data_IF_200088687686
#
_entry.id   IF_200088687686
#
_cell.length_a   1.000
_cell.length_b   1.000
_cell.length_c   1.000
_cell.angle_alpha   90.00
_cell.angle_beta   90.00
_cell.angle_gamma   90.00
#
_symmetry.space_group_name_H-M   'P 1'
#
loop_
_entity.id
_entity.type
_entity.pdbx_description
1 polymer ?
#
# COMPACT_ATOMS: atom_id res chain seq x y z
N UNK A 1 35.61 13.00 34.64
CA UNK A 1 34.04 13.65 34.87
C UNK A 1 33.82 13.40 33.68
N UNK A 2 32.22 12.40 33.89
CA UNK A 2 31.59 11.81 32.95
C UNK A 2 31.24 13.13 31.72
N UNK A 3 31.06 12.78 30.69
CA UNK A 3 30.16 13.51 29.34
C UNK A 3 28.68 13.26 29.55
N UNK A 4 28.41 12.50 30.63
CA UNK A 4 26.47 12.17 30.56
C UNK A 4 26.43 13.62 31.70
N UNK A 5 25.73 14.44 30.94
CA UNK A 5 24.72 15.60 31.57
C UNK A 5 24.57 16.73 30.81
N UNK A 6 24.53 16.75 29.35
CA UNK A 6 23.61 18.06 28.71
C UNK A 6 22.49 17.06 28.39
N UNK A 7 21.49 17.58 28.85
CA UNK A 7 20.00 17.23 28.34
C UNK A 7 20.15 18.05 27.90
N UNK A 8 20.07 18.35 25.71
CA UNK A 8 19.84 18.98 25.04
C UNK A 8 18.97 19.66 25.59
N UNK A 9 18.60 21.09 25.28
CA UNK A 9 17.58 21.81 25.79
C UNK A 9 16.32 21.15 24.94
N UNK A 10 14.79 21.25 25.27
CA UNK A 10 13.81 20.37 24.58
C UNK A 10 13.75 21.10 22.76
N UNK A 11 13.63 20.77 22.03
CA UNK A 11 13.77 21.40 20.77
C UNK A 11 12.43 22.11 20.87
N UNK A 12 12.45 23.19 20.43
CA UNK A 12 11.52 24.46 20.18
C UNK A 12 11.63 25.18 18.75
N UNK A 13 10.18 25.10 18.63
CA UNK A 13 9.84 25.62 17.35
C UNK A 13 9.02 26.69 17.24
N UNK A 14 9.33 28.25 17.00
CA UNK A 14 8.14 29.29 16.73
C UNK A 14 8.13 29.98 15.56
N UNK A 15 6.84 30.36 15.41
CA UNK A 15 6.22 31.32 14.27
C UNK A 15 5.47 32.27 14.17
N UNK A 16 4.72 32.58 13.26
CA UNK A 16 3.49 33.71 13.78
C UNK A 16 2.47 33.37 12.05
N UNK A 17 0.93 33.33 13.39
CA UNK A 17 -0.10 32.99 12.20
C UNK A 17 -0.43 34.59 12.05
N UNK A 18 -1.48 34.99 11.61
CA UNK A 18 -2.53 35.96 10.97
C UNK A 18 -3.77 35.82 11.36
N UNK A 19 -4.26 36.70 12.50
CA UNK A 19 -5.77 36.52 13.02
C UNK A 19 -6.67 36.65 11.58
N UNK A 20 -7.75 36.64 11.70
CA UNK A 20 -8.75 36.17 10.41
C UNK A 20 -10.23 36.68 11.35
N UNK A 21 -10.83 37.73 10.73
CA UNK A 21 -12.45 37.86 11.00
C UNK A 21 -13.49 37.05 10.96
N UNK A 22 -13.05 35.82 10.22
CA UNK A 22 -13.77 34.39 10.05
C UNK A 22 -13.52 33.76 10.58
N UNK A 23 -12.37 33.44 12.03
CA UNK A 23 -12.16 32.38 12.91
C UNK A 23 -13.27 32.24 13.81
N UNK A 24 -14.09 31.46 14.01
CA UNK A 24 -15.11 30.94 15.01
C UNK A 24 -14.38 30.48 15.74
N UNK A 25 -13.55 29.11 15.47
CA UNK A 25 -13.12 27.97 16.43
C UNK A 25 -13.82 27.21 17.04
N UNK A 26 -14.71 26.77 16.72
CA UNK A 26 -15.86 25.97 17.14
C UNK A 26 -16.28 24.94 16.92
N UNK A 27 -15.34 24.03 15.97
CA UNK A 27 -14.71 22.82 15.79
C UNK A 27 -14.12 21.90 16.90
N UNK A 28 -14.79 20.86 17.18
CA UNK A 28 -14.81 19.92 18.42
C UNK A 28 -13.98 18.97 18.55
N UNK A 29 -13.54 18.53 17.24
CA UNK A 29 -12.61 17.52 16.74
C UNK A 29 -11.80 17.98 16.53
N UNK A 30 -10.65 19.34 15.56
CA UNK A 30 -9.45 19.82 15.29
C UNK A 30 -9.30 20.93 15.42
N UNK A 31 -8.35 20.96 14.90
CA UNK A 31 -7.52 22.73 15.36
C UNK A 31 -7.00 23.13 14.00
N UNK A 32 -6.59 24.13 13.04
CA UNK A 32 -5.83 24.29 12.44
C UNK A 32 -5.11 25.35 12.03
N UNK A 33 -3.95 25.55 11.57
CA UNK A 33 -2.99 26.79 11.44
C UNK A 33 -2.60 26.71 10.36
N UNK A 34 -3.15 27.45 8.66
CA UNK A 34 -2.95 26.99 7.51
C UNK A 34 -2.10 28.28 6.53
N UNK A 35 -1.46 28.28 5.79
CA UNK A 35 -0.58 29.01 5.09
C UNK A 35 -1.94 29.63 4.16
N UNK A 36 -3.14 29.48 4.04
CA UNK A 36 -3.68 30.45 3.32
C UNK A 36 -4.13 31.93 4.29
N UNK A 37 -4.07 33.00 2.82
CA UNK A 37 -3.99 33.82 3.82
C UNK A 37 -5.87 34.34 3.65
N UNK A 38 -6.67 33.96 3.01
CA UNK A 38 -8.19 33.65 3.49
C UNK A 38 -9.26 32.60 3.68
N UNK A 39 -10.03 32.38 4.79
CA UNK A 39 -11.09 31.78 5.53
C UNK A 39 -12.32 32.25 4.89
N UNK A 40 -13.30 31.26 4.96
CA UNK A 40 -14.90 31.76 5.41
C UNK A 40 -15.24 31.00 6.97
N UNK A 41 -16.63 31.30 6.94
CA UNK A 41 -16.79 31.03 8.53
C UNK A 41 -17.19 29.51 8.72
N UNK A 42 -17.56 28.86 7.23
CA UNK A 42 -17.50 27.31 7.36
C UNK A 42 -16.12 26.82 7.94
N UNK A 43 -15.12 27.42 7.70
CA UNK A 43 -13.43 27.10 8.11
C UNK A 43 -13.47 26.86 9.91
N UNK A 44 -14.33 26.06 10.37
CA UNK A 44 -14.55 26.46 12.00
C UNK A 44 -13.04 25.59 13.01
N UNK A 45 -12.40 24.69 11.62
CA UNK A 45 -11.49 24.48 12.77
C UNK A 45 -10.05 25.15 12.92
N UNK A 46 -10.12 25.88 11.77
CA UNK A 46 -8.97 26.99 11.21
C UNK A 46 -8.93 28.26 12.74
N UNK A 47 -7.68 28.59 13.35
CA UNK A 47 -7.87 29.85 14.11
C UNK A 47 -6.52 30.55 13.75
N UNK A 48 -5.60 30.43 12.70
CA UNK A 48 -4.90 31.24 12.53
C UNK A 48 -4.50 30.79 10.91
N UNK A 49 -4.62 32.08 9.81
CA UNK A 49 -4.08 31.88 8.71
C UNK A 49 -3.14 32.53 8.06
N UNK A 50 -2.08 32.61 6.88
CA UNK A 50 -1.09 33.16 6.86
C UNK A 50 0.12 32.44 7.62
N UNK A 51 0.26 31.91 8.22
CA UNK A 51 1.51 30.79 8.70
C UNK A 51 2.21 31.01 8.07
N UNK A 52 3.87 31.38 8.98
CA UNK A 52 4.93 31.55 8.65
C UNK A 52 5.90 30.24 9.07
N UNK A 53 5.19 29.29 9.28
CA UNK A 53 5.93 27.90 9.73
C UNK A 53 6.77 27.54 8.71
N UNK A 54 8.20 26.91 9.16
CA UNK A 54 9.24 26.52 8.34
C UNK A 54 9.19 24.84 8.15
N UNK A 55 8.73 24.15 7.55
CA UNK A 55 8.36 22.73 7.32
C UNK A 55 9.89 21.74 7.97
N UNK A 56 10.79 22.68 7.55
CA UNK A 56 12.49 22.04 8.02
C UNK A 56 12.49 21.72 9.78
N UNK A 57 12.36 23.15 10.15
CA UNK A 57 12.08 23.34 11.67
C UNK A 57 10.86 22.08 12.46
N UNK A 58 9.95 22.11 11.17
CA UNK A 58 8.58 21.15 12.04
C UNK A 58 9.00 20.03 11.90
N UNK A 59 9.77 19.70 10.52
CA UNK A 59 10.14 17.85 10.45
C UNK A 59 11.14 17.34 11.33
N UNK A 60 12.12 18.33 12.06
CA UNK A 60 12.88 17.64 13.35
C UNK A 60 11.77 17.32 14.73
N UNK A 61 10.62 17.61 14.57
CA UNK A 61 10.20 17.51 15.81
C UNK A 61 9.19 16.38 16.25
N UNK A 62 9.68 15.56 17.10
CA UNK A 62 9.40 14.31 17.27
C UNK A 62 8.43 14.21 18.71
N UNK A 63 7.71 13.00 18.81
CA UNK A 63 7.15 12.56 20.17
C UNK A 63 6.07 13.40 20.48
N UNK A 64 5.86 13.56 21.78
CA UNK A 64 4.44 14.73 22.71
C UNK A 64 5.39 16.15 23.03
N UNK A 65 4.46 16.98 22.42
CA UNK A 65 4.67 18.55 22.53
C UNK A 65 3.98 19.38 22.77
N UNK A 66 4.23 20.45 23.29
CA UNK A 66 3.15 21.45 24.06
C UNK A 66 3.13 22.66 22.61
N UNK A 67 2.12 23.12 22.42
CA UNK A 67 1.67 23.80 21.56
C UNK A 67 1.25 24.78 22.44
N UNK A 68 1.75 26.48 22.07
CA UNK A 68 0.98 27.28 22.78
C UNK A 68 0.67 28.22 21.36
N UNK A 69 -0.19 29.26 22.14
CA UNK A 69 -0.87 30.24 21.12
C UNK A 69 -1.20 31.65 21.92
N UNK A 70 -0.54 32.36 21.35
CA UNK A 70 -0.59 34.09 22.45
C UNK A 70 -0.89 34.94 21.22
N UNK A 71 -1.71 36.35 21.54
CA UNK A 71 -1.93 36.77 20.87
C UNK A 71 -2.74 38.01 21.84
N UNK A 72 -2.09 39.58 21.62
CA UNK A 72 -2.40 40.94 22.88
C UNK A 72 -2.66 40.31 24.25
N UNK A 73 -1.89 39.48 25.09
CA UNK A 73 -1.23 39.45 26.14
C UNK A 73 -2.56 38.36 26.28
N UNK A 74 -3.73 37.97 25.56
CA UNK A 74 -3.87 36.35 25.61
C UNK A 74 -3.21 35.40 25.25
N UNK A 75 -3.41 33.78 26.04
CA UNK A 75 -2.50 32.77 25.62
C UNK A 75 -3.09 31.24 26.16
N UNK A 76 -3.09 30.48 25.59
CA UNK A 76 -3.54 29.07 25.47
C UNK A 76 -2.94 28.29 25.33
N UNK A 77 -2.89 27.03 25.92
CA UNK A 77 -1.94 25.58 25.65
C UNK A 77 -2.53 24.79 25.24
N UNK A 78 -2.04 23.85 24.00
CA UNK A 78 -2.47 22.41 24.16
C UNK A 78 -1.20 20.96 24.24
N UNK A 79 -1.32 20.05 24.34
CA UNK A 79 -0.83 19.10 24.22
C UNK A 79 -0.65 18.16 22.99
N UNK A 80 0.07 17.58 22.39
CA UNK A 80 -0.60 17.10 20.90
C UNK A 80 0.73 15.80 21.32
N UNK A 81 0.78 14.61 20.34
CA UNK A 81 1.65 13.63 19.35
C UNK A 81 2.13 14.20 18.15
N UNK A 82 3.16 14.76 17.71
CA UNK A 82 3.61 14.52 16.69
C UNK A 82 3.17 13.56 15.43
N UNK A 83 2.61 13.64 14.17
CA UNK A 83 2.39 12.84 13.51
C UNK A 83 3.55 12.09 12.38
N UNK A 84 4.06 10.69 12.63
CA UNK A 84 5.12 10.10 11.71
C UNK A 84 4.90 10.51 10.47
N UNK A 85 3.69 10.61 9.73
CA UNK A 85 3.24 10.75 8.91
C UNK A 85 3.30 12.18 7.95
N UNK A 86 3.97 13.48 9.24
CA UNK A 86 4.03 14.77 8.60
C UNK A 86 5.15 14.80 7.61
N UNK A 87 5.00 15.30 6.56
CA UNK A 87 6.15 15.64 5.74
C UNK A 87 5.55 16.48 5.19
N UNK A 88 5.13 17.54 5.81
CA UNK A 88 5.37 19.27 5.87
C UNK A 88 3.54 19.20 4.97
N UNK A 89 3.05 20.61 5.00
CA UNK A 89 1.36 20.30 4.77
C UNK A 89 1.20 21.87 4.88
N UNK A 90 0.86 22.91 3.81
CA UNK A 90 0.82 24.28 4.30
C UNK A 90 -0.20 24.24 5.43
N UNK A 91 -0.82 23.09 5.94
CA UNK A 91 -2.02 23.62 6.96
C UNK A 91 -1.34 22.47 7.88
N UNK A 92 -1.27 23.05 9.23
CA UNK A 92 -0.74 22.24 10.53
C UNK A 92 -2.30 22.07 11.13
N UNK A 93 -2.62 20.39 10.97
CA UNK A 93 -3.95 20.01 11.30
C UNK A 93 -3.36 19.30 12.59
N UNK A 94 -4.13 19.78 13.49
CA UNK A 94 -4.30 19.20 15.08
C UNK A 94 -5.49 18.50 15.21
N UNK A 95 -5.23 16.95 15.73
CA UNK A 95 -6.77 16.12 15.86
C UNK A 95 -6.93 15.82 17.42
N UNK A 96 -7.98 15.72 17.75
CA UNK A 96 -8.08 14.91 19.53
C UNK A 96 -7.93 13.84 19.39
N UNK A 97 -8.82 13.31 18.33
CA UNK A 97 -8.99 11.61 18.05
C UNK A 97 -7.17 10.64 18.28
N UNK A 98 -7.36 9.60 18.82
CA UNK A 98 -6.13 8.81 18.36
C UNK A 98 -6.14 7.65 17.46
N UNK A 99 -5.44 8.90 16.30
CA UNK A 99 -5.78 8.27 14.60
C UNK A 99 -4.65 8.57 14.23
N UNK A 100 -3.29 8.06 13.41
CA UNK A 100 -2.79 8.31 12.67
C UNK A 100 -3.21 8.55 11.14
N UNK A 101 -3.52 9.89 10.70
CA UNK A 101 -3.97 10.20 9.53
C UNK A 101 -2.95 10.65 8.43
N UNK A 102 -3.17 10.36 7.32
CA UNK A 102 -3.19 11.34 6.44
C UNK A 102 -2.46 12.53 6.77
N UNK A 103 -2.27 13.78 6.09
CA UNK A 103 -2.42 15.66 6.40
C UNK A 103 -3.05 15.50 8.10
N UNK A 104 -2.06 15.02 8.49
CA UNK A 104 -2.15 15.45 9.77
C UNK A 104 -1.02 16.06 10.60
N UNK A 105 -0.65 17.29 11.33
CA UNK A 105 0.34 17.40 11.77
C UNK A 105 0.61 16.94 13.00
N UNK A 106 -0.36 16.76 14.09
CA UNK A 106 -0.48 16.00 15.40
C UNK A 106 -1.69 15.47 15.95
N UNK A 107 -1.65 14.65 16.37
CA UNK A 107 -2.78 13.88 17.10
C UNK A 107 -2.85 13.81 18.46
N UNK A 108 -3.76 12.89 19.02
CA UNK A 108 -4.24 13.01 20.83
C UNK A 108 -4.08 14.04 21.16
N UNK A 109 -4.90 14.89 20.41
CA UNK A 109 -4.44 16.95 21.11
C UNK A 109 -5.50 16.65 22.56
N UNK A 110 -4.88 17.48 23.76
CA UNK A 110 -5.50 17.88 24.84
C UNK A 110 -7.00 18.75 24.68
N UNK A 111 -6.78 19.79 23.50
CA UNK A 111 -7.75 20.62 22.98
C UNK A 111 -7.99 20.66 21.74
N UNK A 112 -8.97 20.98 21.12
CA UNK A 112 -9.12 21.26 19.21
C UNK A 112 -10.00 22.94 19.60
N UNK A 113 -10.12 23.34 18.72
CA UNK A 113 -10.57 24.99 18.10
C UNK A 113 -11.59 25.26 18.98
N UNK A 114 -12.63 24.24 19.85
CA UNK A 114 -14.13 24.78 20.48
C UNK A 114 -13.17 25.08 21.97
N UNK A 115 -12.05 23.88 22.16
CA UNK A 115 -11.77 24.34 23.71
C UNK A 115 -10.51 25.06 23.67
N UNK A 116 -10.57 26.44 23.00
CA UNK A 116 -9.03 27.41 23.18
C UNK A 116 -10.28 28.64 23.97
N UNK A 117 -9.19 29.08 24.54
CA UNK A 117 -9.56 30.22 25.57
C UNK A 117 -10.61 31.28 24.95
N UNK A 118 -11.61 31.72 25.06
CA UNK A 118 -12.76 32.75 24.36
C UNK A 118 -11.97 33.58 24.26
N UNK A 119 -11.27 34.44 25.37
CA UNK A 119 -10.42 35.32 25.00
C UNK A 119 -9.81 35.56 24.56
N UNK A 120 -8.88 34.54 23.92
CA UNK A 120 -7.84 34.48 22.89
C UNK A 120 -8.67 34.25 21.81
N UNK A 121 -9.47 33.55 21.24
CA UNK A 121 -10.05 33.62 20.05
C UNK A 121 -10.86 34.91 19.53
N UNK A 122 -11.29 35.50 20.75
CA UNK A 122 -11.77 37.44 20.29
C UNK A 122 -10.32 37.81 19.64
N UNK A 123 -9.37 38.18 20.40
CA UNK A 123 -7.89 38.83 19.97
C UNK A 123 -7.64 38.19 18.48
N UNK A 124 -7.65 36.85 18.07
CA UNK A 124 -7.47 36.47 16.74
C UNK A 124 -8.37 36.85 16.01
N UNK A 125 -9.50 36.63 16.63
CA UNK A 125 -11.10 37.03 15.43
C UNK A 125 -11.09 38.82 15.02
N UNK A 126 -10.30 39.75 16.13
CA UNK A 126 -10.42 40.63 16.07
C UNK A 126 -9.17 40.82 15.09
N UNK A 127 -8.16 40.35 14.53
CA UNK A 127 -7.21 40.75 13.52
C UNK A 127 -6.63 41.38 13.48
N UNK A 128 -6.27 42.05 14.20
CA UNK A 128 -5.31 43.43 14.59
C UNK A 128 -3.96 43.00 15.18
N UNK A 129 -3.46 42.40 15.39
CA UNK A 129 -2.28 41.23 16.04
C UNK A 129 -2.14 40.00 15.26
N UNK A 130 -0.85 40.10 15.32
CA UNK A 130 -0.11 38.22 14.59
C UNK A 130 -0.15 37.15 15.92
N UNK A 131 -0.55 36.30 15.86
CA UNK A 131 -0.30 35.14 16.97
C UNK A 131 0.46 34.52 17.10
N UNK A 132 1.25 34.46 18.26
CA UNK A 132 2.69 33.54 18.34
C UNK A 132 2.54 32.44 18.53
N UNK A 133 2.84 31.57 17.65
CA UNK A 133 2.86 29.89 17.89
C UNK A 133 4.26 29.45 18.45
N UNK A 134 4.00 28.39 19.70
CA UNK A 134 5.43 27.83 19.84
C UNK A 134 4.49 26.21 20.16
N UNK A 135 6.03 25.59 19.73
CA UNK A 135 5.70 24.25 19.47
C UNK A 135 7.12 23.46 20.49
N UNK A 136 7.06 23.04 21.69
CA UNK A 136 7.94 22.63 22.47
C UNK A 136 8.02 21.16 22.56
N UNK A 137 9.10 20.25 22.07
CA UNK A 137 9.03 18.81 22.47
C UNK A 137 9.00 18.82 24.27
N UNK A 138 8.19 17.58 24.35
CA UNK A 138 8.23 17.35 26.21
C UNK A 138 8.56 16.27 26.29
N UNK A 139 7.97 14.90 25.47
CA UNK A 139 8.50 13.75 25.60
C UNK A 139 9.03 13.40 23.98
N UNK A 140 10.31 13.33 23.74
CA UNK A 140 10.60 12.90 22.11
C UNK A 140 10.55 11.21 21.79
N UNK A 141 10.50 10.74 22.95
CA UNK A 141 10.40 9.27 22.42
C UNK A 141 8.54 8.63 22.66
N UNK A 142 8.06 9.91 22.51
CA UNK A 142 6.14 9.13 23.05
C UNK A 142 5.52 8.78 21.29
N UNK A 143 6.28 8.88 20.48
CA UNK A 143 5.88 8.25 19.41
C UNK A 143 6.87 7.61 18.28
N UNK A 144 6.66 6.35 17.63
CA UNK A 144 7.25 5.60 17.14
C UNK A 144 7.43 6.43 15.47
N UNK A 145 8.39 6.20 14.67
CA UNK A 145 8.44 6.38 13.10
C UNK A 145 7.20 5.87 12.44
N UNK A 146 7.77 6.27 11.45
CA UNK A 146 6.79 5.48 9.77
C UNK A 146 7.72 5.17 9.28
N UNK A 147 7.06 4.02 8.32
CA UNK A 147 7.53 3.07 7.07
C UNK A 147 6.90 3.45 6.35
N UNK A 148 7.19 4.19 4.93
CA UNK A 148 6.78 4.45 3.41
C UNK A 148 7.39 3.23 2.50
N UNK A 149 6.03 2.73 2.10
CA UNK A 149 6.26 1.74 1.01
C UNK A 149 6.19 2.69 -0.24
N UNK A 150 7.04 2.75 -0.92
CA UNK A 150 7.02 3.74 -2.16
C UNK A 150 7.41 3.51 -3.55
N UNK A 151 5.48 3.54 -4.42
CA UNK A 151 6.23 2.66 -5.71
C UNK A 151 7.36 3.99 -6.79
N UNK A 152 7.86 3.51 -7.39
CA UNK A 152 8.79 3.95 -8.15
C UNK A 152 8.58 3.73 -9.58
N UNK A 153 8.54 4.58 -10.94
CA UNK A 153 8.52 4.36 -12.20
C UNK A 153 8.72 2.79 -12.86
N UNK A 154 8.11 2.75 -13.53
CA UNK A 154 8.10 1.28 -14.23
C UNK A 154 9.70 1.60 -15.89
N UNK A 155 9.63 2.43 -16.21
CA UNK A 155 10.01 2.94 -17.01
C UNK A 155 10.30 4.20 -17.68
N UNK A 156 8.87 5.12 -17.04
CA UNK A 156 8.44 6.48 -17.90
C UNK A 156 8.82 7.42 -16.36
N UNK A 157 10.05 8.12 -16.46
CA UNK A 157 9.98 8.97 -15.29
C UNK A 157 8.94 9.91 -15.19
N UNK A 158 7.84 10.31 -16.14
CA UNK A 158 6.77 11.45 -15.92
C UNK A 158 5.60 10.18 -14.83
N UNK A 159 5.90 8.77 -14.82
CA UNK A 159 4.84 8.08 -13.51
C UNK A 159 5.36 8.27 -12.17
N UNK A 160 5.99 9.41 -12.19
CA UNK A 160 7.28 9.47 -10.14
C UNK A 160 5.94 10.49 -10.24
N UNK A 161 4.99 9.79 -9.05
CA UNK A 161 4.05 10.62 -8.32
C UNK A 161 4.60 11.55 -7.34
N UNK A 162 4.00 13.32 -7.73
CA UNK A 162 4.92 14.55 -6.17
C UNK A 162 4.64 13.75 -5.39
N UNK A 163 4.04 13.20 -5.12
CA UNK A 163 4.06 12.44 -3.69
C UNK A 163 5.07 11.49 -3.12
N UNK A 164 5.58 10.37 -4.39
CA UNK A 164 6.73 10.19 -4.14
C UNK A 164 7.96 10.72 -3.89
N UNK A 165 8.30 11.70 -4.82
CA UNK A 165 8.99 12.66 -4.45
C UNK A 165 9.22 13.39 -3.39
N UNK A 166 8.41 13.86 -2.60
CA UNK A 166 7.88 14.58 -1.41
C UNK A 166 8.37 13.20 -0.44
N UNK A 167 8.14 12.44 -0.62
CA UNK A 167 8.41 11.13 0.75
C UNK A 167 9.81 11.28 0.67
N UNK A 168 10.43 11.47 -0.48
CA UNK A 168 11.95 10.36 -0.95
C UNK A 168 12.42 11.75 -0.51
N UNK A 169 12.53 12.98 -0.56
CA UNK A 169 13.54 14.21 -0.15
C UNK A 169 13.10 14.67 1.33
N UNK A 170 11.84 14.16 1.99
CA UNK A 170 11.61 14.32 3.28
C UNK A 170 11.76 13.74 4.86
N UNK A 171 12.02 12.42 4.15
CA UNK A 171 12.38 10.86 5.10
C UNK A 171 13.74 11.50 5.84
N UNK A 172 14.27 10.50 7.21
CA UNK A 172 15.53 10.87 7.77
C UNK A 172 16.67 9.57 7.02
N UNK A 173 15.43 8.20 6.27
CA UNK A 173 16.36 7.24 5.38
C UNK A 173 15.49 6.53 4.38
N UNK A 174 16.36 6.42 3.34
CA UNK A 174 15.90 5.54 1.75
C UNK A 174 16.36 4.22 2.13
N UNK A 175 15.73 3.06 2.12
CA UNK A 175 16.18 1.62 1.60
C UNK A 175 16.00 1.50 0.55
N UNK A 176 16.89 1.59 -0.12
CA UNK A 176 16.83 1.08 -1.84
C UNK A 176 16.86 -0.08 -2.19
N UNK A 177 16.71 -0.84 -3.59
CA UNK A 177 17.16 -2.33 -3.54
C UNK A 177 18.63 -1.86 -4.54
N UNK A 178 19.04 -0.71 -5.18
CA UNK A 178 20.06 -0.44 -5.92
C UNK A 178 19.97 0.82 -5.53
N UNK A 179 20.80 1.44 -4.23
CA UNK A 179 21.16 3.43 -4.34
C UNK A 179 21.57 4.05 -5.75
N UNK A 180 21.93 2.76 -6.97
CA UNK A 180 22.81 3.76 -7.89
C UNK A 180 21.32 3.95 -8.82
N UNK A 181 20.07 2.75 -8.96
CA UNK A 181 19.11 2.96 -9.57
C UNK A 181 18.40 4.24 -9.35
N UNK A 182 18.38 4.46 -7.57
CA UNK A 182 17.59 5.32 -7.17
C UNK A 182 18.70 6.68 -7.43
N UNK A 183 19.94 6.94 -7.20
CA UNK A 183 20.76 8.28 -8.01
C UNK A 183 20.23 8.11 -9.30
N UNK A 184 20.31 7.35 -10.02
CA UNK A 184 20.07 7.70 -11.65
C UNK A 184 18.67 8.09 -11.89
N UNK A 185 17.84 7.68 -11.11
CA UNK A 185 16.49 8.58 -11.07
C UNK A 185 16.81 9.75 -10.34
N UNK A 186 16.97 9.90 -9.51
CA UNK A 186 17.27 11.45 -8.79
C UNK A 186 17.84 12.67 -10.05
N UNK A 187 18.77 11.79 -10.67
CA UNK A 187 19.33 13.08 -11.85
C UNK A 187 18.29 13.25 -12.71
N UNK A 188 17.39 11.98 -12.97
CA UNK A 188 16.69 12.45 -14.42
C UNK A 188 15.22 13.02 -13.80
N UNK A 189 14.57 13.21 -12.61
CA UNK A 189 13.29 13.02 -12.25
C UNK A 189 13.92 14.90 -11.58
N UNK A 190 14.75 15.45 -11.60
CA UNK A 190 15.22 16.71 -10.91
C UNK A 190 15.23 16.66 -9.42
N UNK A 191 14.80 15.82 -8.37
CA UNK A 191 14.71 15.73 -7.19
C UNK A 191 16.26 15.07 -6.35
N UNK A 192 16.12 15.39 -5.26
CA UNK A 192 17.44 14.93 -4.01
C UNK A 192 16.47 13.99 -3.31
N UNK A 193 16.71 12.80 -2.77
CA UNK A 193 16.63 11.84 -2.05
C UNK A 193 17.30 11.98 -0.61
N UNK A 194 16.57 11.43 0.51
CA UNK A 194 17.50 11.71 1.90
C UNK A 194 18.90 10.67 1.63
N UNK A 195 19.08 10.33 2.70
CA UNK A 195 20.09 9.38 2.82
C UNK A 195 19.48 8.15 2.46
N UNK A 196 20.29 7.42 1.59
CA UNK A 196 20.11 6.22 1.01
C UNK A 196 21.12 4.82 1.52
N UNK A 197 20.53 3.60 1.93
CA UNK A 197 20.98 2.69 1.92
C UNK A 197 20.68 1.49 1.02
N UNK A 198 21.10 0.32 0.48
CA UNK A 198 20.93 -0.95 -0.03
C UNK A 198 20.31 -1.64 1.06
N UNK A 199 19.09 -2.01 0.51
CA UNK A 199 18.01 -3.25 1.03
C UNK A 199 17.38 -4.32 -0.03
N UNK A 200 17.84 -5.04 -0.19
CA UNK A 200 17.53 -6.42 -0.89
C UNK A 200 17.81 -7.40 -0.41
N UNK A 201 17.44 -8.61 -1.09
CA UNK A 201 16.81 -9.82 -0.40
C UNK A 201 18.33 -10.41 0.31
N UNK A 202 19.04 -10.33 -0.36
CA UNK A 202 20.86 -11.02 0.14
C UNK A 202 21.03 -10.33 1.26
N UNK A 203 20.57 -8.82 1.78
CA UNK A 203 20.80 -8.22 2.84
C UNK A 203 19.68 -8.06 4.27
N UNK A 204 18.33 -7.87 3.52
CA UNK A 204 17.14 -7.61 4.40
C UNK A 204 17.35 -8.15 5.66
N UNK A 205 17.25 -9.48 6.10
CA UNK A 205 17.79 -10.66 7.21
C UNK A 205 18.73 -9.86 7.83
N UNK A 206 19.66 -9.74 7.62
CA UNK A 206 20.55 -8.66 8.44
C UNK A 206 20.63 -7.22 9.12
N UNK A 207 19.72 -6.65 7.92
CA UNK A 207 19.57 -4.82 8.36
C UNK A 207 17.99 -4.84 9.11
N UNK A 208 17.15 -5.70 8.86
CA UNK A 208 16.03 -5.22 9.32
C UNK A 208 16.09 -4.87 10.83
N UNK A 209 16.89 -5.61 11.75
CA UNK A 209 16.92 -5.20 12.86
C UNK A 209 17.66 -3.61 13.35
N UNK A 210 18.63 -3.13 12.19
CA UNK A 210 18.93 -1.98 12.65
C UNK A 210 17.83 -0.93 11.94
N UNK A 211 17.40 -1.10 10.69
CA UNK A 211 16.18 -0.17 10.58
C UNK A 211 14.85 -0.01 11.92
N UNK A 212 14.62 -1.68 12.08
CA UNK A 212 13.29 -1.36 13.19
C UNK A 212 13.70 -0.43 14.57
N UNK A 213 15.00 -0.38 14.91
CA UNK A 213 15.86 0.01 15.45
C UNK A 213 15.52 1.82 15.12
N UNK A 214 15.74 2.22 14.11
CA UNK A 214 16.04 4.00 13.98
C UNK A 214 14.24 4.07 13.85
N UNK A 215 13.29 3.54 13.43
CA UNK A 215 11.77 3.21 13.46
C UNK A 215 11.18 4.01 14.83
N UNK A 216 11.93 2.94 15.75
CA UNK A 216 11.39 3.06 17.10
C UNK A 216 12.10 3.95 17.83
N UNK A 217 13.05 4.94 16.93
CA UNK A 217 13.69 6.69 17.32
C UNK A 217 13.16 7.71 16.54
N UNK A 218 11.96 7.07 15.95
CA UNK A 218 10.85 8.25 15.59
C UNK A 218 11.08 8.58 14.32
N UNK A 219 12.20 7.86 13.94
CA UNK A 219 12.68 7.94 12.08
C UNK A 219 11.48 7.66 11.26
N UNK A 220 11.56 8.47 9.93
CA UNK A 220 10.95 8.46 8.90
C UNK A 220 11.27 7.44 7.65
N UNK A 221 11.39 6.28 7.17
CA UNK A 221 11.97 5.47 6.35
C UNK A 221 11.20 5.26 5.82
N UNK A 222 11.66 5.30 3.81
CA UNK A 222 11.17 4.99 3.12
C UNK A 222 11.80 3.75 2.18
N UNK A 223 11.07 2.67 1.89
CA UNK A 223 11.21 1.43 1.57
C UNK A 223 10.58 1.80 -0.25
N UNK A 224 11.54 1.45 -1.34
CA UNK A 224 11.84 1.62 -2.48
C UNK A 224 12.45 0.65 -2.79
N UNK A 225 11.68 -0.30 -4.25
CA UNK A 225 12.62 -0.98 -4.89
C UNK A 225 12.79 -0.69 -6.76
N UNK A 226 13.86 -1.03 -7.33
CA UNK A 226 14.38 -1.21 -8.22
C UNK A 226 13.41 -0.14 -9.96
N UNK A 227 12.29 -0.79 -9.38
CA UNK A 227 10.69 -0.60 -10.47
C UNK A 227 9.48 -1.13 -9.32
N UNK A 228 8.79 0.03 -9.98
CA UNK A 228 7.37 -0.40 -9.54
C UNK A 228 6.87 0.02 -7.87
N UNK A 229 6.18 -1.12 -7.19
CA UNK A 229 5.53 -0.97 -6.03
C UNK A 229 6.21 -2.10 -5.16
N UNK A 230 7.30 -1.85 -4.26
CA UNK A 230 8.13 -2.99 -3.61
C UNK A 230 7.42 -3.86 -2.66
N UNK A 231 7.69 -4.79 -2.50
CA UNK A 231 7.40 -6.49 -2.36
C UNK A 231 6.39 -7.34 -2.71
N UNK A 232 5.81 -6.29 -4.02
CA UNK A 232 5.34 -7.33 -4.92
C UNK A 232 6.44 -7.96 -6.11
N UNK A 233 7.07 -9.05 -5.74
CA UNK A 233 7.69 -9.50 -6.38
C UNK A 233 9.23 -9.05 -6.28
N UNK A 234 9.57 -7.83 -5.60
CA UNK A 234 10.81 -7.38 -4.59
C UNK A 234 10.88 -7.63 -3.34
N UNK A 235 12.04 -6.93 -3.14
CA UNK A 235 12.71 -7.13 -1.40
C UNK A 235 11.43 -6.18 -0.63
N UNK A 236 11.43 -6.88 0.54
CA UNK A 236 11.16 -5.81 1.76
C UNK A 236 10.06 -6.37 2.71
N UNK A 237 9.49 -7.41 1.96
CA UNK A 237 8.18 -8.40 3.11
C UNK A 237 8.80 -8.10 4.22
N UNK A 238 10.14 -8.70 4.75
CA UNK A 238 10.80 -8.30 6.46
C UNK A 238 10.19 -7.49 7.38
N UNK A 239 10.70 -6.44 6.25
CA UNK A 239 10.37 -4.96 7.46
C UNK A 239 9.59 -4.12 7.40
N UNK A 240 8.70 -4.91 6.47
CA UNK A 240 7.31 -4.30 6.58
C UNK A 240 6.42 -5.10 7.36
N UNK A 241 6.63 -6.54 7.32
CA UNK A 241 5.73 -7.43 8.28
C UNK A 241 6.38 -7.29 9.75
N UNK A 242 7.40 -7.06 9.98
CA UNK A 242 8.48 -6.74 11.53
C UNK A 242 7.62 -5.38 11.85
N UNK A 243 7.60 -4.60 11.07
CA UNK A 243 6.95 -2.88 11.86
C UNK A 243 5.73 -3.69 11.67
N UNK A 244 4.88 -3.89 11.25
CA UNK A 244 3.52 -3.94 11.45
C UNK A 244 3.16 -4.82 12.51
N UNK A 245 3.85 -5.83 13.08
CA UNK A 245 4.22 -6.81 14.24
C UNK A 245 4.13 -6.15 15.38
N UNK A 246 5.18 -5.02 15.08
CA UNK A 246 5.79 -4.12 16.58
C UNK A 246 4.70 -2.83 16.71
N UNK A 247 3.73 -2.40 15.69
CA UNK A 247 2.58 -1.59 15.90
C UNK A 247 3.30 -0.15 15.33
N UNK A 248 4.36 -0.31 14.19
CA UNK A 248 5.09 0.49 13.79
C UNK A 248 4.10 1.16 12.74
N UNK A 249 3.64 2.42 12.61
CA UNK A 249 2.95 2.94 11.69
C UNK A 249 3.95 2.56 9.94
N UNK A 250 2.87 1.96 9.46
CA UNK A 250 3.56 1.62 7.64
C UNK A 250 2.11 2.13 6.54
N UNK A 251 2.65 2.78 6.27
CA UNK A 251 2.32 4.12 5.09
C UNK A 251 2.70 3.78 3.43
N UNK A 252 1.31 3.19 2.74
CA UNK A 252 1.80 2.94 1.45
C UNK A 252 1.78 4.55 0.52
N UNK A 253 2.82 4.53 -0.29
CA UNK A 253 2.53 5.59 -1.15
C UNK A 253 2.79 5.49 -2.74
N UNK A 254 0.99 5.49 -3.09
CA UNK A 254 0.76 4.60 -4.21
C UNK A 254 1.57 5.08 -5.77
N UNK A 255 1.42 4.32 -6.69
CA UNK A 255 2.32 5.02 -7.76
C UNK A 255 1.83 3.49 -8.81
N UNK A 256 2.95 3.85 -10.13
CA UNK A 256 2.85 2.59 -11.21
C UNK A 256 3.52 1.05 -10.69
N UNK A 257 2.70 0.47 -11.15
CA UNK A 257 2.58 -0.90 -11.32
C UNK A 257 2.47 -1.71 -12.40
N UNK A 258 3.58 -2.45 -13.14
CA UNK A 258 2.80 -2.95 -14.13
C UNK A 258 2.10 -4.03 -14.33
N UNK A 259 1.66 -4.55 -13.39
CA UNK A 259 0.35 -5.42 -13.04
C UNK A 259 -0.58 -4.85 -13.34
N UNK A 260 -0.89 -3.87 -12.34
CA UNK A 260 -2.30 -3.02 -12.50
C UNK A 260 -2.24 -2.22 -14.12
N UNK A 261 -0.95 -1.65 -14.62
CA UNK A 261 -1.06 -1.02 -16.23
C UNK A 261 -1.69 -2.37 -16.94
N UNK A 262 -0.94 -3.32 -17.03
CA UNK A 262 -1.50 -4.23 -18.02
C UNK A 262 -2.88 -4.32 -17.64
N UNK A 263 -3.03 -4.71 -16.35
CA UNK A 263 -4.71 -5.53 -16.47
C UNK A 263 -5.91 -4.61 -16.82
N UNK A 264 -5.50 -2.85 -16.65
CA UNK A 264 -6.09 -1.61 -17.17
C UNK A 264 -6.16 -1.61 -18.77
N UNK A 265 -4.94 -2.43 -19.13
CA UNK A 265 -5.25 -2.63 -20.62
C UNK A 265 -5.53 -3.29 -21.70
N UNK A 266 -5.18 -4.59 -20.82
CA UNK A 266 -5.40 -5.87 -21.36
C UNK A 266 -6.37 -6.39 -22.49
N UNK A 267 -7.46 -5.20 -22.30
CA UNK A 267 -9.15 -5.48 -22.94
C UNK A 267 -9.61 -6.88 -22.56
N UNK A 268 -9.07 -7.61 -21.58
CA UNK A 268 -9.64 -9.24 -21.35
C UNK A 268 -10.88 -8.94 -20.01
N UNK A 269 -11.61 -9.74 -19.67
CA UNK A 269 -12.29 -9.81 -18.53
C UNK A 269 -11.66 -10.17 -16.89
N UNK A 270 -11.32 -8.84 -16.26
CA UNK A 270 -10.20 -8.85 -15.64
C UNK A 270 -10.91 -7.96 -13.80
N UNK A 271 -12.27 -8.31 -13.76
CA UNK A 271 -13.35 -7.84 -12.84
C UNK A 271 -12.71 -8.86 -11.34
N UNK A 272 -12.18 -9.64 -11.43
CA UNK A 272 -11.56 -10.57 -10.64
C UNK A 272 -9.91 -11.58 -11.34
N UNK A 273 -8.99 -10.77 -10.14
CA UNK A 273 -7.47 -11.68 -11.08
C UNK A 273 -6.90 -12.24 -9.26
N UNK A 274 -5.67 -12.71 -10.03
CA UNK A 274 -4.69 -13.64 -9.12
C UNK A 274 -3.42 -13.03 -9.63
N UNK A 275 -2.42 -12.36 -8.81
CA UNK A 275 -1.07 -11.95 -9.61
C UNK A 275 -0.57 -12.59 -8.58
N UNK A 276 0.25 -13.76 -9.55
CA UNK A 276 1.37 -15.01 -9.19
C UNK A 276 2.74 -14.69 -9.56
N UNK A 277 3.40 -13.18 -9.23
CA UNK A 277 4.43 -13.49 -9.97
C UNK A 277 5.38 -13.64 -10.88
N UNK A 278 6.27 -14.40 -10.66
CA UNK A 278 7.00 -14.88 -11.55
C UNK A 278 6.79 -16.32 -11.73
N UNK A 279 6.22 -17.28 -12.77
CA UNK A 279 5.96 -18.38 -12.74
C UNK A 279 7.07 -19.25 -13.13
N UNK A 280 7.39 -20.41 -12.23
CA UNK A 280 8.64 -21.62 -11.82
C UNK A 280 9.51 -21.56 -13.71
N UNK A 281 10.69 -21.52 -13.11
CA UNK A 281 11.75 -21.60 -14.16
C UNK A 281 11.18 -22.98 -14.82
N UNK A 282 11.16 -24.36 -14.28
CA UNK A 282 11.05 -25.76 -14.70
C UNK A 282 9.59 -25.77 -15.76
N UNK A 283 9.77 -26.35 -16.85
CA UNK A 283 8.14 -26.69 -17.62
C UNK A 283 7.15 -27.09 -16.60
N UNK A 284 7.61 -28.40 -16.55
CA UNK A 284 6.54 -29.22 -15.79
C UNK A 284 6.21 -28.07 -14.43
N UNK A 285 6.47 -28.09 -13.41
CA UNK A 285 6.62 -27.05 -12.30
C UNK A 285 5.43 -25.92 -12.53
N UNK A 286 5.54 -25.51 -14.25
CA UNK A 286 5.11 -23.85 -15.06
C UNK A 286 3.54 -24.58 -15.27
N UNK A 287 3.41 -25.60 -16.06
CA UNK A 287 2.33 -26.38 -16.64
C UNK A 287 1.58 -26.54 -15.12
N UNK A 288 1.99 -26.99 -14.19
CA UNK A 288 1.47 -27.73 -12.78
C UNK A 288 0.81 -26.02 -12.18
N UNK A 289 1.47 -25.02 -12.30
CA UNK A 289 0.98 -23.71 -11.33
C UNK A 289 0.14 -23.38 -12.44
N UNK A 290 0.86 -23.05 -13.45
CA UNK A 290 -0.58 -22.27 -14.56
C UNK A 290 -1.83 -23.62 -14.46
N UNK A 291 -1.93 -24.91 -14.14
CA UNK A 291 -3.39 -25.48 -13.65
C UNK A 291 -3.97 -25.16 -12.76
N UNK A 292 -3.40 -24.97 -11.64
CA UNK A 292 -3.54 -24.14 -10.80
C UNK A 292 -4.06 -22.92 -10.42
N UNK A 293 -3.69 -22.01 -10.79
CA UNK A 293 -4.01 -21.07 -11.02
C UNK A 293 -5.52 -20.64 -11.55
N UNK A 294 -5.13 -20.97 -13.01
CA UNK A 294 -6.59 -21.04 -13.89
C UNK A 294 -8.00 -21.81 -13.46
N UNK A 295 -7.15 -23.14 -12.42
CA UNK A 295 -8.62 -23.51 -11.50
C UNK A 295 -9.20 -22.84 -10.34
N UNK A 296 -8.76 -21.47 -10.29
CA UNK A 296 -9.40 -20.62 -9.34
C UNK A 296 -10.65 -19.63 -10.26
N UNK A 297 -10.53 -20.13 -11.45
CA UNK A 297 -12.08 -19.11 -12.49
C UNK A 297 -11.55 -17.85 -12.60
N UNK A 298 -10.62 -17.58 -12.59
CA UNK A 298 -10.26 -16.18 -12.37
C UNK A 298 -8.75 -15.57 -13.50
N UNK A 299 -9.34 -14.19 -13.80
CA UNK A 299 -7.39 -13.77 -14.51
C UNK A 299 -6.38 -13.89 -13.42
N UNK A 300 -5.32 -14.56 -13.97
CA UNK A 300 -4.34 -14.53 -13.92
C UNK A 300 -3.27 -13.86 -14.30
N UNK A 301 -2.63 -12.94 -13.56
CA UNK A 301 -1.34 -11.89 -13.78
C UNK A 301 0.00 -12.64 -13.41
N UNK A 302 1.25 -12.42 -14.32
CA UNK A 302 2.44 -12.93 -13.87
C UNK A 302 3.16 -12.04 -14.43
N UNK A 303 4.16 -12.08 -14.02
CA UNK A 303 5.36 -11.37 -14.68
C UNK A 303 6.72 -12.50 -15.28
N UNK A 304 7.06 -12.24 -16.36
CA UNK A 304 7.72 -12.82 -17.14
C UNK A 304 9.03 -12.11 -17.98
N UNK A 305 10.10 -12.35 -18.18
CA UNK A 305 11.37 -11.92 -19.27
C UNK A 305 11.28 -12.23 -20.34
N UNK A 306 11.49 -11.68 -21.38
CA UNK A 306 11.61 -11.70 -22.72
C UNK A 306 11.67 -12.47 -23.27
N UNK A 307 12.90 -13.25 -23.07
CA UNK A 307 13.46 -14.22 -23.22
C UNK A 307 12.96 -15.60 -22.74
N UNK A 308 12.05 -15.75 -22.14
CA UNK A 308 11.36 -17.09 -21.85
C UNK A 308 10.00 -17.00 -21.94
N UNK A 309 9.30 -15.94 -22.39
CA UNK A 309 7.79 -15.27 -22.55
C UNK A 309 7.13 -16.38 -23.38
N UNK A 310 8.07 -16.94 -24.87
CA UNK A 310 7.57 -17.69 -25.88
C UNK A 310 7.84 -18.98 -25.10
N UNK A 311 8.68 -19.87 -24.05
CA UNK A 311 8.07 -21.17 -23.90
C UNK A 311 7.43 -20.98 -22.71
N UNK A 312 6.94 -19.94 -21.81
CA UNK A 312 5.52 -19.83 -20.90
C UNK A 312 4.59 -19.93 -21.45
N UNK A 313 4.24 -19.24 -22.44
CA UNK A 313 3.16 -19.46 -23.66
C UNK A 313 2.96 -20.28 -24.24
N UNK A 314 3.64 -21.50 -24.53
CA UNK A 314 3.44 -22.61 -25.20
C UNK A 314 3.43 -23.62 -23.88
N UNK A 315 3.71 -23.36 -22.43
CA UNK A 315 2.96 -24.09 -21.78
C UNK A 315 1.91 -23.54 -21.07
N UNK A 316 1.40 -22.60 -21.32
CA UNK A 316 -0.08 -21.94 -21.28
C UNK A 316 -0.90 -23.05 -22.11
N UNK A 317 -0.31 -23.06 -23.47
CA UNK A 317 -1.60 -23.18 -24.67
C UNK A 317 -1.45 -24.48 -24.54
N UNK A 318 -0.51 -25.67 -23.61
CA UNK A 318 -1.00 -27.01 -23.72
C UNK A 318 -1.72 -27.03 -22.04
N UNK A 319 -1.81 -26.10 -20.99
CA UNK A 319 -2.38 -26.80 -20.18
C UNK A 319 -4.40 -25.73 -20.23
N UNK A 320 -4.26 -24.55 -21.32
CA UNK A 320 -5.47 -24.08 -21.14
C UNK A 320 -5.78 -23.52 -22.46
N UNK A 321 -5.80 -24.15 -23.79
CA UNK A 321 -5.41 -23.40 -25.21
C UNK A 321 -6.88 -22.66 -24.79
N UNK A 322 -8.26 -23.08 -24.34
CA UNK A 322 -9.20 -22.24 -24.34
C UNK A 322 -9.41 -20.82 -23.89
N UNK A 323 -8.16 -20.56 -23.03
CA UNK A 323 -7.97 -19.23 -22.31
C UNK A 323 -7.46 -18.26 -23.37
N UNK A 324 -7.61 -16.92 -23.26
CA UNK A 324 -7.01 -15.87 -24.00
C UNK A 324 -5.74 -15.36 -23.14
N UNK A 325 -4.81 -14.19 -23.97
CA UNK A 325 -4.09 -13.99 -23.00
C UNK A 325 -3.53 -12.72 -23.91
N UNK A 326 -3.13 -11.45 -22.79
CA UNK A 326 -2.53 -10.54 -23.31
C UNK A 326 -1.29 -10.62 -22.59
N UNK A 327 -0.17 -10.17 -23.60
CA UNK A 327 0.93 -9.95 -23.33
C UNK A 327 1.52 -8.32 -23.35
N UNK A 328 1.78 -7.79 -22.37
CA UNK A 328 2.36 -6.02 -22.40
C UNK A 328 3.72 -6.45 -22.06
N UNK A 329 4.36 -5.83 -23.10
CA UNK A 329 5.88 -6.04 -22.94
C UNK A 329 6.59 -4.21 -23.01
N UNK A 330 7.61 -4.00 -22.29
CA UNK A 330 7.90 -2.93 -21.72
C UNK A 330 6.71 -1.69 -21.65
N UNK A 331 6.37 -1.95 -20.93
CA UNK A 331 4.99 -1.28 -20.43
C UNK A 331 5.15 0.18 -20.25
N UNK A 332 5.25 1.42 -20.55
CA UNK A 332 5.48 2.68 -20.35
C UNK A 332 6.87 3.47 -20.54
N UNK A 333 7.57 2.21 -21.70
CA UNK A 333 8.83 2.65 -22.50
C UNK A 333 8.93 2.60 -23.69
N UNK A 334 9.87 3.04 -24.32
CA UNK A 334 9.37 3.86 -25.95
C UNK A 334 9.51 2.49 -26.73
N UNK A 335 9.32 0.96 -26.25
CA UNK A 335 9.07 0.37 -27.09
C UNK A 335 7.44 -0.91 -26.62
N UNK A 336 6.65 -0.08 -26.00
CA UNK A 336 5.83 -0.58 -25.60
C UNK A 336 4.78 -1.13 -26.26
N UNK A 337 4.24 -2.47 -26.19
CA UNK A 337 3.36 -2.77 -27.20
C UNK A 337 2.90 -3.76 -26.34
N UNK A 338 1.44 -3.84 -27.08
CA UNK A 338 0.21 -4.80 -26.28
C UNK A 338 0.00 -6.28 -27.32
N UNK A 339 0.57 -7.68 -27.36
CA UNK A 339 -0.08 -8.17 -27.98
C UNK A 339 -1.06 -9.31 -27.32
N UNK A 340 -2.27 -9.72 -27.83
CA UNK A 340 -3.72 -10.19 -27.64
C UNK A 340 -3.52 -11.41 -28.46
N UNK A 341 -4.22 -12.41 -28.26
CA UNK A 341 -4.84 -13.81 -28.95
C UNK A 341 -4.59 -15.20 -28.18
N UNK A 342 -4.90 -16.22 -28.97
CA UNK A 342 -4.53 -17.36 -28.25
C UNK A 342 -3.63 -17.32 -27.91
N UNK A 343 -2.56 -18.05 -26.73
CA UNK A 343 -1.75 -18.39 -26.01
C UNK A 343 -0.82 -19.35 -27.00
N UNK A 344 -1.50 -20.39 -27.87
CA UNK A 344 -0.13 -20.76 -29.16
C UNK A 344 0.08 -19.97 -30.18
N UNK A 345 -0.44 -19.20 -30.28
CA UNK A 345 -0.14 -18.08 -31.75
C UNK A 345 0.78 -17.08 -31.43
N UNK A 346 0.82 -16.86 -30.09
CA UNK A 346 1.74 -15.67 -29.05
C UNK A 346 2.50 -16.77 -28.83
N UNK A 347 2.92 -17.83 -28.63
CA UNK A 347 4.09 -18.58 -28.59
C UNK A 347 4.96 -18.32 -29.45
N UNK A 348 4.47 -18.73 -30.95
CA UNK A 348 4.95 -18.76 -32.33
C UNK A 348 5.14 -17.59 -32.85
N UNK A 349 4.66 -16.43 -32.67
CA UNK A 349 5.14 -14.89 -32.98
C UNK A 349 6.14 -14.58 -31.88
N UNK A 350 6.43 -14.59 -30.62
CA UNK A 350 7.26 -14.42 -29.97
C UNK A 350 8.66 -15.38 -30.17
N UNK A 351 8.03 -16.63 -30.53
CA UNK A 351 9.60 -17.56 -31.05
C UNK A 351 10.14 -16.89 -31.98
N UNK A 352 9.76 -16.18 -33.34
CA UNK A 352 10.37 -15.57 -34.28
C UNK A 352 10.79 -14.43 -33.93
N UNK A 353 10.46 -13.41 -33.18
CA UNK A 353 10.60 -11.95 -33.22
C UNK A 353 11.45 -11.89 -31.84
N UNK A 354 11.62 -12.80 -30.93
CA UNK A 354 12.74 -12.80 -29.69
C UNK A 354 13.03 -11.62 -29.55
N UNK A 355 12.03 -11.19 -28.68
CA UNK A 355 12.21 -9.46 -28.21
C UNK A 355 12.94 -9.41 -26.68
N UNK A 356 13.61 -8.41 -26.73
CA UNK A 356 13.79 -7.87 -25.03
C UNK A 356 12.98 -6.87 -24.23
N UNK A 357 13.56 -7.01 -23.17
CA UNK A 357 13.08 -6.58 -22.02
C UNK A 357 11.83 -7.68 -21.03
N UNK A 358 10.86 -6.90 -19.99
CA UNK A 358 9.96 -7.30 -19.59
C UNK A 358 8.92 -7.46 -19.81
N UNK A 359 8.27 -8.56 -19.89
CA UNK A 359 6.82 -8.55 -19.86
C UNK A 359 5.61 -8.75 -18.81
N UNK A 360 4.29 -8.49 -18.71
CA UNK A 360 3.73 -8.99 -18.23
C UNK A 360 2.67 -9.68 -18.68
N UNK A 361 2.09 -10.59 -18.32
CA UNK A 361 1.21 -11.42 -19.22
C UNK A 361 -0.07 -11.69 -17.90
N UNK A 362 -1.73 -11.62 -18.86
CA UNK A 362 -2.26 -11.77 -18.32
C UNK A 362 -3.09 -12.55 -19.23
N UNK A 363 -3.75 -13.36 -18.23
CA UNK A 363 -4.11 -14.79 -18.70
C UNK A 363 -5.87 -14.38 -18.83
N UNK A 364 -6.74 -15.17 -19.36
CA UNK A 364 -8.50 -14.80 -18.48
C UNK A 364 -8.99 -15.81 -19.15
N UNK A 365 -9.83 -16.79 -18.72
CA UNK A 365 -11.44 -17.38 -19.24
C UNK A 365 -11.79 -16.82 -20.12
N UNK A 366 -12.19 -17.49 -21.60
CA UNK A 366 -13.50 -17.39 -22.47
C UNK A 366 -14.74 -16.44 -21.97
N UNK A 367 -15.13 -15.04 -22.63
CA UNK A 367 -15.91 -14.38 -22.40
C UNK A 367 -17.10 -14.80 -21.81
N UNK A 368 -17.85 -14.81 -20.53
CA UNK A 368 -19.14 -16.10 -20.46
C UNK A 368 -18.51 -17.22 -19.74
N UNK A 369 -17.53 -17.63 -20.00
CA UNK A 369 -17.20 -19.08 -18.82
C UNK A 369 -17.43 -18.34 -17.58
N UNK A 370 -18.69 -19.06 -16.85
CA UNK A 370 -18.51 -19.62 -15.40
C UNK A 370 -17.43 -19.51 -14.85
N UNK A 371 -16.88 -18.83 -13.52
CA UNK A 371 -16.12 -19.90 -12.49
C UNK A 371 -16.44 -21.51 -13.03
N UNK A 372 -15.78 -22.14 -13.30
CA UNK A 372 -15.49 -23.69 -12.89
C UNK A 372 -15.79 -24.15 -11.89
N UNK A 373 -17.06 -23.80 -11.27
CA UNK A 373 -17.96 -24.20 -9.65
C UNK A 373 -16.46 -25.47 -10.03
N UNK A 374 -15.45 -25.05 -9.00
CA UNK A 374 -14.68 -26.03 -8.29
C UNK A 374 -14.74 -27.49 -8.86
N UNK A 375 -13.60 -27.88 -9.60
CA UNK A 375 -14.16 -29.52 -9.99
C UNK A 375 -13.88 -29.87 -9.14
N UNK A 376 -14.12 -30.25 -8.08
CA UNK A 376 -14.76 -30.53 -7.07
C UNK A 376 -15.82 -31.61 -7.30
N UNK A 377 -16.48 -31.56 -8.16
CA UNK A 377 -17.14 -32.79 -8.89
C UNK A 377 -16.55 -34.22 -8.88
N UNK A 378 -15.50 -34.26 -9.79
CA UNK A 378 -15.10 -35.86 -10.21
C UNK A 378 -13.81 -36.13 -8.75
N UNK A 379 -13.20 -35.57 -8.13
CA UNK A 379 -12.72 -35.67 -7.03
C UNK A 379 -13.66 -36.43 -6.05
N UNK A 380 -14.79 -35.56 -5.72
CA UNK A 380 -15.90 -35.59 -4.61
C UNK A 380 -16.10 -37.14 -4.73
N UNK A 381 -17.02 -37.17 -6.17
CA UNK A 381 -17.62 -38.05 -6.81
C UNK A 381 -17.24 -39.59 -6.25
N UNK A 382 -15.90 -39.17 -6.49
CA UNK A 382 -14.74 -40.55 -7.05
C UNK A 382 -14.52 -40.94 -5.22
N UNK A 383 -14.58 -39.99 -4.32
CA UNK A 383 -14.65 -40.45 -3.04
C UNK A 383 -16.05 -40.79 -2.14
N UNK A 384 -16.94 -40.51 -3.06
CA UNK A 384 -18.31 -40.51 -2.30
C UNK A 384 -18.55 -41.93 -2.87
N UNK A 385 -18.02 -42.40 -4.17
CA UNK A 385 -18.36 -43.93 -4.81
C UNK A 385 -17.23 -44.67 -3.96
N UNK A 386 -16.03 -44.39 -3.66
CA UNK A 386 -15.40 -45.09 -2.74
C UNK A 386 -16.01 -45.49 -1.26
N UNK A 387 -16.71 -44.10 -0.76
CA UNK A 387 -17.16 -43.95 0.45
C UNK A 387 -18.54 -45.45 0.61
N UNK A 388 -19.15 -45.35 -0.69
CA UNK A 388 -20.46 -46.11 -0.50
C UNK A 388 -19.81 -47.71 -0.80
N UNK A 389 -19.17 -48.15 -1.40
CA UNK A 389 -18.13 -48.66 -1.82
C UNK A 389 -18.26 -49.77 -0.47
N UNK A 390 -17.83 -49.33 0.34
CA UNK A 390 -17.63 -49.39 1.87
C UNK A 390 -18.56 -49.29 2.91
N UNK A 391 -19.82 -49.31 2.21
CA UNK A 391 -20.91 -49.43 3.29
C UNK A 391 -21.29 -48.27 4.08
N UNK A 392 -20.86 -46.89 3.83
CA UNK A 392 -21.45 -45.98 4.14
C UNK A 392 -22.49 -45.37 3.87
N UNK A 393 -23.37 -44.87 4.90
CA UNK A 393 -24.91 -45.00 4.31
C UNK A 393 -25.10 -43.81 3.72
N UNK A 394 -26.05 -43.59 2.63
CA UNK A 394 -25.95 -42.63 1.79
C UNK A 394 -26.46 -41.29 2.49
N UNK A 395 -27.52 -41.07 3.51
CA UNK A 395 -27.55 -39.85 4.26
C UNK A 395 -26.74 -39.49 4.83
N UNK A 396 -25.55 -40.20 5.64
CA UNK A 396 -24.65 -39.71 6.36
C UNK A 396 -23.47 -39.07 5.13
N UNK A 397 -23.29 -39.41 3.51
CA UNK A 397 -22.49 -38.96 2.71
C UNK A 397 -23.74 -37.53 2.39
N UNK A 398 -24.56 -37.55 2.34
CA UNK A 398 -25.44 -36.09 1.95
C UNK A 398 -25.10 -35.44 2.61
N UNK A 399 -25.57 -35.95 4.19
CA UNK A 399 -25.26 -34.58 5.40
C UNK A 399 -23.70 -33.87 5.37
N UNK A 400 -22.71 -34.89 5.38
CA UNK A 400 -21.11 -34.49 4.87
C UNK A 400 -21.00 -33.86 3.49
N UNK A 401 -21.78 -33.82 2.41
CA UNK A 401 -21.66 -32.90 1.46
C UNK A 401 -22.25 -31.86 1.21
N UNK A 402 -23.45 -31.91 2.32
CA UNK A 402 -23.80 -30.38 2.86
C UNK A 402 -23.35 -29.09 3.33
N UNK A 403 -22.23 -29.63 3.56
CA UNK A 403 -21.33 -29.10 4.52
C UNK A 403 -20.10 -28.24 2.95
N UNK A 404 -19.76 -28.63 2.15
CA UNK A 404 -19.04 -28.77 1.29
C UNK A 404 -19.78 -27.24 0.39
N UNK A 405 -18.65 -26.19 -0.03
CA UNK A 405 -19.38 -24.96 0.06
C UNK A 405 -19.58 -24.75 -1.66
N UNK A 406 -20.73 -24.62 -2.28
CA UNK A 406 -21.58 -24.25 -3.38
C UNK A 406 -22.19 -25.59 -3.99
N UNK A 407 -22.44 -26.46 -2.39
CA UNK A 407 -23.63 -27.89 -2.40
C UNK A 407 -24.83 -27.32 -1.66
N UNK A 408 -26.25 -27.46 -3.11
CA UNK A 408 -27.31 -26.82 -2.45
C UNK A 408 -27.66 -28.30 -1.71
N UNK A 409 -28.75 -28.11 -0.69
CA UNK A 409 -29.47 -28.63 0.48
C UNK A 409 -30.03 -29.67 -0.37
N UNK A 410 -30.76 -29.53 -1.27
CA UNK A 410 -31.87 -30.18 -2.33
C UNK A 410 -30.89 -31.10 -3.19
N UNK A 411 -29.73 -30.80 -3.83
CA UNK A 411 -29.13 -31.70 -4.38
C UNK A 411 -27.96 -32.82 -3.62
N UNK A 412 -27.51 -32.60 -2.69
CA UNK A 412 -26.40 -33.37 -2.06
C UNK A 412 -26.76 -34.45 -2.13
N UNK A 413 -28.56 -34.99 -1.86
CA UNK A 413 -28.86 -36.28 -1.41
C UNK A 413 -28.85 -37.14 -2.99
N UNK A 414 -30.16 -35.99 -3.87
CA UNK A 414 -29.95 -36.56 -5.00
C UNK A 414 -28.88 -37.04 -6.13
N UNK A 415 -27.56 -35.95 -5.96
CA UNK A 415 -25.73 -36.17 -5.81
C UNK A 415 -25.69 -37.66 -5.78
N UNK A 416 -25.46 -38.12 -4.22
CA UNK A 416 -25.24 -39.43 -3.79
C UNK A 416 -25.83 -40.31 -3.87
N UNK A 417 -27.57 -40.30 -4.23
CA UNK A 417 -27.92 -41.85 -4.46
C UNK A 417 -27.84 -41.68 -6.06
N UNK A 418 -27.36 -41.02 -6.76
CA UNK A 418 -26.87 -41.19 -8.25
C UNK A 418 -25.60 -42.14 -8.46
N UNK A 419 -24.75 -41.27 -7.40
CA UNK A 419 -23.75 -42.31 -7.42
C UNK A 419 -23.50 -43.37 -6.94
N UNK A 420 -24.82 -44.43 -5.97
CA UNK A 420 -25.00 -45.28 -5.52
C UNK A 420 -25.57 -46.04 -6.60
N UNK A 421 -25.70 -46.55 -7.53
CA UNK A 421 -25.89 -46.76 -8.62
C UNK A 421 -27.12 -48.31 -7.89
N UNK A 422 -28.81 -48.22 -8.32
CA UNK A 422 -29.33 -49.20 -7.75
C UNK A 422 -30.14 -49.11 -6.11
N UNK A 423 -31.31 -48.36 -5.78
CA UNK A 423 -31.28 -49.06 -4.74
C UNK A 423 -31.87 -50.74 -4.18
N UNK A 424 -32.00 -50.70 -3.15
CA UNK A 424 -31.97 -52.47 -2.48
C UNK A 424 -33.60 -52.64 -3.13
N UNK A 425 -34.24 -53.66 -3.92
CA UNK A 425 -35.56 -53.92 -3.96
C UNK A 425 -35.67 -54.62 -2.53
N UNK A 426 -37.05 -54.12 -2.09
CA UNK A 426 -37.63 -54.14 -0.74
C UNK A 426 -37.80 -55.90 -0.95
N UNK A 427 -37.44 -56.96 0.11
CA UNK A 427 -38.35 -58.13 0.27
C UNK A 427 -38.55 -58.17 1.12
#
# INVERSE_FOLDING_TARGET
>A
MSARDRRAEPATVAFAVRGHPNVTATHDKTLELTRDIAITRRATCVVGVASMHDDRALLALRGRVEIALACDGARDTLTATISPFFLGDPSLVIRRGPGLRARTFAYDASKTAADLDRALIARIAAAEHDVDVEIRVLEPDAAGGALFVVSLPIGNDGDLTPRAVEVLERVDLVLAEDTRRLHALEQRAGFTAARATSYHDHNEAERVDGVLAELRRGERVALVSDAGTPVLSDPGYVVVSRAVAEGIAVSPVPGPSAALSVLAACGLPVDRFVFAGFLPRQSSRRRQAVSELTGLGCAVVCYESAARVAATLADIAAVRPDWQVCVGREVTKVFEEFRRGPADELARAFTVDKPLGECTLVLAPPAGARPDAVAAGDDVDAVLRALLARGVPAATLAQALRAVPGVRRNEAYARVLALGGEAPREQ
#
